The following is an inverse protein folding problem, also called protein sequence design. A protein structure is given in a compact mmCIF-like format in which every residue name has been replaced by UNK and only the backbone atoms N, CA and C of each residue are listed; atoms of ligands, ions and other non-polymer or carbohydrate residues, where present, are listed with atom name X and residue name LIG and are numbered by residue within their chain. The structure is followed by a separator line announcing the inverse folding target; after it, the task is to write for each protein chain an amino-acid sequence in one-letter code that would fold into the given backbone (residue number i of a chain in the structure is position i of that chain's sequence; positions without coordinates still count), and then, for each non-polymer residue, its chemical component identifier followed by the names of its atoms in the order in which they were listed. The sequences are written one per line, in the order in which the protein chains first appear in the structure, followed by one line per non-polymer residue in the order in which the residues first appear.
data_IF_730677435890
#
_entry.id   IF_730677435890
#
_cell.length_a   1.000
_cell.length_b   1.000
_cell.length_c   1.000
_cell.angle_alpha   90.00
_cell.angle_beta   90.00
_cell.angle_gamma   90.00
#
_symmetry.space_group_name_H-M   'P 1'
#
loop_
_entity.id
_entity.type
_entity.pdbx_description
1 polymer ?
#
# COMPACT_ATOMS: atom_id res chain seq x y z
N UNK A 1 4.46 -14.25 9.70
CA UNK A 1 4.87 -13.56 8.75
C UNK A 1 5.81 -13.07 9.24
N UNK A 2 5.84 -12.54 10.41
CA UNK A 2 7.31 -12.31 11.36
C UNK A 2 8.35 -13.42 11.48
N UNK A 3 7.83 -15.17 11.71
CA UNK A 3 8.43 -16.07 11.88
C UNK A 3 9.49 -16.58 11.21
N UNK A 4 8.83 -16.17 9.70
CA UNK A 4 9.73 -16.87 8.39
C UNK A 4 10.53 -15.45 7.87
N UNK A 5 10.71 -13.93 8.46
CA UNK A 5 11.94 -13.68 7.90
C UNK A 5 12.85 -14.12 8.59
N UNK A 6 14.00 -13.68 7.31
CA UNK A 6 15.42 -13.84 7.99
C UNK A 6 16.00 -12.40 9.01
N UNK A 7 17.33 -13.25 9.66
CA UNK A 7 17.82 -12.27 10.73
C UNK A 7 17.72 -11.19 10.60
N UNK A 8 18.26 -11.04 8.79
CA UNK A 8 18.46 -9.34 8.57
C UNK A 8 17.57 -9.03 8.41
N UNK A 9 15.96 -9.44 7.86
CA UNK A 9 15.05 -8.65 8.09
C UNK A 9 14.20 -8.43 9.13
N UNK A 10 14.46 -8.98 10.30
CA UNK A 10 14.24 -8.66 11.68
C UNK A 10 14.69 -7.63 12.42
N UNK A 11 16.40 -7.65 12.03
CA UNK A 11 17.11 -6.71 12.32
C UNK A 11 16.69 -4.88 12.00
N UNK A 12 16.56 -5.09 10.41
CA UNK A 12 15.74 -3.90 9.83
C UNK A 12 14.66 -3.39 10.28
N UNK A 13 13.39 -4.62 10.61
CA UNK A 13 12.20 -3.75 11.28
C UNK A 13 12.56 -3.76 12.39
N UNK A 14 13.33 -4.04 13.45
CA UNK A 14 13.76 -3.67 15.06
C UNK A 14 14.60 -2.16 14.70
N UNK A 15 15.61 -2.15 13.76
CA UNK A 15 16.08 -0.85 13.27
C UNK A 15 15.25 0.58 13.16
N UNK A 16 14.47 -0.28 12.26
CA UNK A 16 12.89 1.19 12.13
C UNK A 16 12.27 1.68 12.97
N UNK A 17 11.34 0.20 13.37
CA UNK A 17 11.28 0.74 14.95
C UNK A 17 11.72 1.60 16.37
N UNK A 18 13.22 1.57 16.19
CA UNK A 18 14.20 2.26 17.10
C UNK A 18 13.88 3.60 16.49
N UNK A 19 14.26 3.88 15.20
CA UNK A 19 14.75 5.42 14.55
C UNK A 19 13.09 5.77 14.34
N UNK A 20 12.11 5.40 14.64
CA UNK A 20 10.75 5.70 14.67
C UNK A 20 10.33 6.50 15.92
N UNK A 21 11.17 5.45 16.94
CA UNK A 21 11.00 6.35 18.60
C UNK A 21 10.63 7.48 19.14
N UNK A 22 10.05 7.76 19.41
CA UNK A 22 9.96 9.50 20.07
C UNK A 22 9.57 10.31 18.16
N UNK A 23 9.75 9.90 17.09
CA UNK A 23 9.14 11.13 16.00
C UNK A 23 7.69 10.39 15.70
N UNK A 24 6.86 8.92 16.40
CA UNK A 24 5.56 8.81 16.09
C UNK A 24 4.31 10.03 15.91
N UNK A 25 4.37 10.68 16.50
CA UNK A 25 3.73 11.81 17.07
C UNK A 25 3.60 12.62 15.61
N UNK A 26 4.79 13.26 15.07
CA UNK A 26 4.47 13.92 13.63
C UNK A 26 4.56 13.37 12.55
N UNK A 27 5.16 12.47 13.12
CA UNK A 27 4.89 11.41 11.35
C UNK A 27 3.88 10.88 11.09
N UNK A 28 2.93 10.58 12.21
CA UNK A 28 1.59 10.04 11.95
C UNK A 28 0.71 11.00 11.85
N UNK A 29 0.84 12.25 12.49
CA UNK A 29 -0.05 13.68 11.97
C UNK A 29 0.05 13.93 10.62
N UNK A 30 1.58 14.10 10.17
CA UNK A 30 1.79 14.20 8.86
C UNK A 30 0.99 13.26 7.54
N UNK A 31 0.96 11.77 7.98
CA UNK A 31 0.45 10.78 6.95
C UNK A 31 -0.94 11.02 7.32
N UNK A 32 -1.00 11.47 8.33
CA UNK A 32 -2.83 11.24 8.77
C UNK A 32 -3.61 12.48 8.06
N UNK A 33 -2.87 13.45 7.70
CA UNK A 33 -3.23 14.84 6.84
C UNK A 33 -3.29 14.46 5.58
N UNK A 34 -2.16 14.03 5.25
CA UNK A 34 -1.92 13.31 3.43
C UNK A 34 -2.98 12.41 3.55
N UNK A 35 -2.89 11.02 4.12
CA UNK A 35 -4.71 10.43 4.12
C UNK A 35 -5.88 11.11 4.02
N UNK A 36 -5.97 12.17 4.47
CA UNK A 36 -7.29 12.97 4.72
C UNK A 36 -7.67 13.58 3.60
N UNK A 37 -6.51 14.27 3.05
CA UNK A 37 -6.42 15.04 1.67
C UNK A 37 -6.21 14.07 0.30
N UNK A 38 -6.58 13.07 0.64
CA UNK A 38 -5.81 12.42 -0.73
C UNK A 38 -4.29 12.47 -1.37
N UNK A 39 -3.86 12.75 -0.67
CA UNK A 39 -2.46 13.00 -1.26
C UNK A 39 -1.05 11.75 -1.46
N UNK A 40 -1.84 11.27 -2.87
CA UNK A 40 -1.03 9.91 -2.91
C UNK A 40 0.12 9.84 -3.27
N UNK A 41 0.78 10.95 -3.47
CA UNK A 41 2.10 11.23 -3.79
C UNK A 41 3.13 11.33 -2.37
N UNK A 42 2.69 12.22 -1.57
CA UNK A 42 3.67 12.32 -0.25
C UNK A 42 3.26 10.61 0.59
N UNK A 43 2.46 10.12 0.68
CA UNK A 43 1.80 9.12 0.97
C UNK A 43 2.96 7.57 0.60
N UNK A 44 2.80 7.73 -1.10
CA UNK A 44 3.91 7.00 -1.58
C UNK A 44 5.48 6.97 -1.43
N UNK A 45 5.69 8.23 -1.15
CA UNK A 45 6.89 9.26 -0.59
C UNK A 45 7.42 8.58 0.39
N UNK A 46 6.76 8.88 1.25
CA UNK A 46 6.95 8.53 2.87
C UNK A 46 7.21 6.87 3.67
N UNK A 47 5.80 6.39 2.62
CA UNK A 47 5.70 4.86 3.43
C UNK A 47 6.28 4.26 2.25
N UNK A 48 6.21 3.84 1.11
CA UNK A 48 6.72 3.00 0.28
C UNK A 48 8.16 3.36 -0.64
N UNK A 49 8.49 4.37 -1.27
CA UNK A 49 9.32 4.79 -1.59
C UNK A 49 10.82 4.72 -1.34
N UNK A 50 10.75 5.48 0.04
CA UNK A 50 12.01 5.40 1.05
C UNK A 50 12.53 3.84 1.28
N UNK A 51 11.20 3.39 1.89
CA UNK A 51 11.35 1.99 2.51
C UNK A 51 11.98 0.58 1.55
N UNK A 52 11.34 0.91 -0.06
CA UNK A 52 12.43 0.06 -1.23
C UNK A 52 13.59 0.76 -1.38
N UNK A 53 14.00 2.08 -1.27
CA UNK A 53 15.10 2.50 -1.31
C UNK A 53 16.49 1.66 -0.13
N UNK A 54 16.01 2.39 0.97
CA UNK A 54 16.68 1.37 2.02
C UNK A 54 16.61 -0.03 2.39
N UNK A 55 15.27 -0.70 2.45
CA UNK A 55 15.27 -1.71 2.74
C UNK A 55 14.57 -2.52 1.47
N UNK A 56 15.07 -3.09 0.38
CA UNK A 56 14.25 -3.40 -0.63
C UNK A 56 14.22 -5.22 -0.57
N UNK A 57 14.70 -5.34 0.15
CA UNK A 57 13.99 -6.93 0.61
C UNK A 57 12.83 -7.13 1.64
N UNK A 58 12.88 -6.03 2.83
CA UNK A 58 11.39 -6.11 3.29
C UNK A 58 10.73 -5.16 3.01
N UNK A 59 10.79 -4.32 1.66
CA UNK A 59 9.80 -3.80 0.87
C UNK A 59 8.96 -4.83 0.01
N UNK A 60 9.89 -5.70 -0.77
CA UNK A 60 9.04 -7.01 -1.23
C UNK A 60 8.31 -7.95 -0.51
N UNK A 61 8.60 -8.16 0.76
CA UNK A 61 8.17 -9.40 1.68
C UNK A 61 6.55 -8.68 2.20
N UNK A 62 7.06 -7.11 2.84
CA UNK A 62 5.71 -6.46 3.37
C UNK A 62 5.04 -5.65 2.68
N UNK A 63 5.13 -5.42 1.22
CA UNK A 63 4.03 -4.82 0.49
C UNK A 63 4.31 -5.35 -1.03
N UNK A 64 4.90 -5.55 -1.91
CA UNK A 64 4.71 -6.33 -3.48
C UNK A 64 4.16 -7.83 -3.47
N UNK A 65 5.11 -8.92 -2.23
CA UNK A 65 4.54 -9.85 -2.22
C UNK A 65 3.35 -10.15 -1.68
N UNK A 66 2.64 -9.35 -0.80
CA UNK A 66 1.64 -9.30 -0.17
C UNK A 66 0.73 -8.44 -1.07
N UNK A 67 1.05 -8.08 -1.71
CA UNK A 67 -0.17 -7.19 -2.92
C UNK A 67 0.04 -8.35 -4.29
N UNK A 68 0.74 -9.07 -4.47
CA UNK A 68 0.72 -10.16 -5.77
C UNK A 68 -0.11 -11.14 -4.76
N UNK A 69 0.17 -11.62 -3.20
CA UNK A 69 -0.64 -12.81 -2.91
C UNK A 69 -2.25 -12.56 -2.76
N UNK A 70 -2.37 -10.63 -2.93
CA UNK A 70 -4.22 -10.80 -2.74
C UNK A 70 -4.31 -10.80 -3.63
N UNK A 71 -4.28 -10.05 -5.19
CA UNK A 71 -4.69 -10.27 -6.14
C UNK A 71 -5.62 -11.22 -6.65
N UNK A 72 -4.95 -12.88 -6.39
CA UNK A 72 -5.73 -14.03 -6.90
C UNK A 72 -6.73 -14.11 -6.13
N UNK A 73 -6.95 -13.56 -4.92
CA UNK A 73 -7.92 -14.06 -3.51
C UNK A 73 -9.01 -12.94 -3.91
N UNK A 74 -8.80 -11.42 -4.79
CA UNK A 74 -9.91 -10.64 -4.95
C UNK A 74 -10.89 -11.14 -6.39
N UNK A 75 -9.90 -11.75 -7.00
CA UNK A 75 -10.71 -12.49 -9.00
C UNK A 75 -12.07 -12.97 -8.48
N UNK A 76 -12.25 -14.00 -7.49
CA UNK A 76 -13.38 -14.35 -7.57
C UNK A 76 -14.84 -13.76 -7.55
N UNK A 77 -14.25 -12.60 -6.48
CA UNK A 77 -15.38 -11.31 -6.12
C UNK A 77 -15.78 -10.52 -6.86
N UNK A 78 -15.04 -10.78 -7.99
CA UNK A 78 -15.08 -9.55 -9.34
C UNK A 78 -15.76 -9.92 -10.28
N UNK A 79 -16.14 -11.55 -9.96
CA UNK A 79 -17.16 -11.82 -11.50
C UNK A 79 -17.89 -11.23 -11.22
N UNK A 80 -18.50 -11.35 -12.95
CA UNK A 80 -19.93 -11.23 -13.40
C UNK A 80 -21.22 -12.16 -12.06
N UNK A 81 -22.05 -11.26 -11.91
CA UNK A 81 -23.25 -11.54 -10.63
C UNK A 81 -22.83 -12.38 -9.62
N UNK A 82 -21.69 -11.62 -8.61
CA UNK A 82 -21.25 -11.32 -7.77
C UNK A 82 -21.86 -10.16 -6.90
N UNK A 83 -22.45 -9.10 -7.50
CA UNK A 83 -22.78 -7.66 -6.98
C UNK A 83 -21.86 -6.72 -6.94
N UNK A 84 -22.35 -5.87 -5.63
CA UNK A 84 -21.15 -5.06 -5.50
C UNK A 84 -20.05 -5.66 -4.26
N UNK A 85 -19.09 -5.58 -4.79
CA UNK A 85 -17.67 -6.04 -3.06
C UNK A 85 -17.43 -4.72 -2.86
N UNK A 86 -16.90 -4.95 -1.34
CA UNK A 86 -16.45 -3.99 -0.79
C UNK A 86 -15.28 -4.51 -0.16
N UNK A 87 -13.66 -4.11 -0.56
CA UNK A 87 -12.46 -4.65 -0.01
C UNK A 87 -11.91 -3.72 0.75
N UNK A 88 -11.83 -3.93 2.20
CA UNK A 88 -10.85 -2.47 2.53
C UNK A 88 -9.35 -2.78 2.86
N UNK A 89 -8.77 -1.76 2.54
CA UNK A 89 -7.17 -1.91 2.87
C UNK A 89 -5.99 -0.98 2.94
N UNK A 90 -5.01 -1.19 3.97
CA UNK A 90 -3.92 -0.11 4.19
C UNK A 90 -3.79 0.76 2.93
N UNK A 91 -3.23 1.90 3.14
CA UNK A 91 -2.81 2.93 1.75
C UNK A 91 -2.10 2.47 0.89
N UNK A 92 -1.13 1.77 1.23
CA UNK A 92 -0.06 0.80 0.37
C UNK A 92 -0.77 0.19 -0.73
N UNK A 93 -1.58 -0.75 -0.26
CA UNK A 93 -2.17 -1.40 -1.46
C UNK A 93 -2.86 -0.99 -2.43
N UNK A 94 -3.21 0.04 -2.33
CA UNK A 94 -3.39 0.98 -3.47
C UNK A 94 -2.43 2.24 -3.97
N UNK A 95 -1.61 1.91 -3.75
CA UNK A 95 -0.51 3.15 -4.08
C UNK A 95 0.94 2.48 -5.20
N UNK A 96 1.58 2.74 -6.23
CA UNK A 96 2.65 2.73 -6.99
C UNK A 96 1.98 1.45 -7.93
N UNK A 97 3.42 1.72 -8.78
CA UNK A 97 2.74 0.28 -10.37
C UNK A 97 2.84 -0.71 -9.49
N UNK A 98 3.29 -1.45 -8.59
CA UNK A 98 3.10 -2.87 -7.79
C UNK A 98 2.17 -3.03 -6.71
N UNK A 99 1.10 -1.71 -6.51
CA UNK A 99 -0.14 -1.82 -6.20
C UNK A 99 -1.11 -2.90 -6.60
N UNK A 100 -2.23 -3.15 -5.91
CA UNK A 100 -3.40 -3.90 -6.33
C UNK A 100 -4.34 -3.45 -7.46
N UNK A 101 -4.22 -2.25 -7.07
CA UNK A 101 -4.87 -1.21 -8.48
C UNK A 101 -3.92 -1.51 -9.80
N UNK A 102 -2.58 -1.25 -9.76
CA UNK A 102 -2.17 -1.33 -10.55
C UNK A 102 -2.08 -2.54 -11.88
N UNK A 103 -1.87 -3.86 -10.72
CA UNK A 103 -2.21 -5.83 -10.85
C UNK A 103 -3.60 -5.84 -11.48
N UNK A 104 -4.70 -4.97 -10.99
CA UNK A 104 -6.19 -5.72 -11.57
C UNK A 104 -6.29 -4.52 -13.09
N UNK A 105 -5.45 -3.58 -13.51
CA UNK A 105 -5.63 -2.90 -14.17
C UNK A 105 -5.03 -3.93 -15.48
N UNK A 106 -4.12 -4.17 -15.15
CA UNK A 106 -2.85 -5.41 -15.64
C UNK A 106 -3.87 -6.43 -16.48
N UNK A 107 -5.15 -6.83 -15.46
CA UNK A 107 -5.17 -8.22 -15.74
C UNK A 107 -6.81 -7.49 -16.59
N UNK A 108 -6.69 -6.36 -17.12
CA UNK A 108 -7.76 -6.02 -17.58
C UNK A 108 -9.20 -5.23 -16.75
N UNK A 109 -9.27 -4.59 -15.76
CA UNK A 109 -10.12 -4.58 -14.71
C UNK A 109 -9.88 -3.21 -15.31
N UNK A 110 -11.14 -2.40 -15.38
CA UNK A 110 -11.58 -1.08 -15.32
C UNK A 110 -11.70 -0.63 -13.89
N UNK A 111 -10.54 0.20 -14.06
CA UNK A 111 -10.56 0.86 -12.24
C UNK A 111 -10.90 1.92 -12.49
N UNK A 112 -11.50 2.62 -11.56
CA UNK A 112 -12.23 4.24 -11.80
C UNK A 112 -11.68 5.16 -9.69
N UNK A 113 -11.34 5.65 -10.03
CA UNK A 113 -11.19 6.84 -8.65
C UNK A 113 -12.86 7.33 -8.41
N UNK A 114 -13.29 6.52 -7.34
CA UNK A 114 -14.63 7.75 -7.07
C UNK A 114 -13.80 8.38 -6.30
N UNK A 115 -14.89 9.62 -6.36
CA UNK A 115 -14.22 10.94 -5.61
C UNK A 115 -15.36 11.99 -5.97
N UNK A 116 -16.31 11.86 -4.36
CA UNK A 116 -17.62 12.79 -4.67
C UNK A 116 -17.17 14.15 -4.62
N UNK A 117 -15.89 14.94 -4.57
CA UNK A 117 -15.38 16.06 -4.46
C UNK A 117 -14.45 16.56 -5.39
N UNK A 118 -14.25 15.69 -6.19
CA UNK A 118 -12.65 15.77 -7.35
C UNK A 118 -13.62 16.02 -8.33
N UNK A 119 -13.06 17.38 -8.42
CA UNK A 119 -13.56 18.11 -10.09
C UNK A 119 -12.59 17.28 -11.27
N UNK A 120 -13.01 16.78 -12.20
CA UNK A 120 -12.01 15.99 -13.34
C UNK A 120 -10.78 17.15 -13.73
N UNK A 121 -9.86 17.13 -13.60
CA UNK A 121 -8.82 17.86 -13.87
C UNK A 121 -9.51 17.52 -15.84
N UNK A 122 -9.81 18.38 -16.20
CA UNK A 122 -9.67 18.63 -17.81
C UNK A 122 -8.72 18.78 -18.45
#
# INVERSE_FOLDING_TARGET
MLDGMTVQEQRQMLSEALDQAGKGDEQARLLHDAWRRGDERLLWTKMAAEMRQQYPQLYQRINTGRNDAWVPKLLPYLQAGQGGTLVVVGTLHLLGNDGVVEKLKAKGYKVERVCAGCRAKR
#
